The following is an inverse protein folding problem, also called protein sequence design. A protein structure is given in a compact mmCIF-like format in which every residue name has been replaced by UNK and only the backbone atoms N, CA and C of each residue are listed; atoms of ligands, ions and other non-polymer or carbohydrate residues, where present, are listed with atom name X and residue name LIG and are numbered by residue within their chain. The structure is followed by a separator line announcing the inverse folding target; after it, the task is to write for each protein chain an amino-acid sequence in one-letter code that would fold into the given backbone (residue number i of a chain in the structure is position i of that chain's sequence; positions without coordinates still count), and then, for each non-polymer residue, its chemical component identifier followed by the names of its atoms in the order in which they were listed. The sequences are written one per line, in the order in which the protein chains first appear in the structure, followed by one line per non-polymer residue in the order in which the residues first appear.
data_IF_592107138333
#
_entry.id   IF_592107138333
#
_cell.length_a   1.000
_cell.length_b   1.000
_cell.length_c   1.000
_cell.angle_alpha   90.00
_cell.angle_beta   90.00
_cell.angle_gamma   90.00
#
_symmetry.space_group_name_H-M   'P 1'
#
loop_
_entity.id
_entity.type
_entity.pdbx_description
1 polymer ?
#
# COMPACT_ATOMS: atom_id res chain seq x y z
N UNK A 1 -9.67 11.18 24.26
CA UNK A 1 -9.79 11.68 23.15
C UNK A 1 -9.08 12.25 22.26
N UNK A 2 -7.48 11.87 22.39
CA UNK A 2 -6.70 11.87 21.87
C UNK A 2 -6.85 11.73 20.05
N UNK A 3 -7.73 10.81 20.11
CA UNK A 3 -8.21 10.65 18.36
C UNK A 3 -9.28 11.80 17.76
N UNK A 4 -9.25 12.35 18.70
CA UNK A 4 -10.48 13.78 17.98
C UNK A 4 -8.94 14.55 18.17
N UNK A 5 -8.65 15.46 18.89
CA UNK A 5 -7.23 15.77 18.87
C UNK A 5 -6.42 15.91 17.44
N UNK A 6 -6.19 14.70 17.29
CA UNK A 6 -5.18 13.75 16.36
C UNK A 6 -5.95 14.27 14.79
N UNK A 7 -7.15 13.89 14.58
CA UNK A 7 -7.84 13.49 13.03
C UNK A 7 -7.68 15.02 12.46
N UNK A 8 -6.80 14.70 11.25
CA UNK A 8 -6.20 16.03 10.72
C UNK A 8 -7.51 16.64 10.19
N UNK A 9 -8.19 15.44 9.43
CA UNK A 9 -9.75 16.45 9.32
C UNK A 9 -11.35 16.32 9.72
N UNK A 10 -10.45 16.43 11.37
CA UNK A 10 -11.55 16.58 12.36
C UNK A 10 -13.39 15.50 11.66
N UNK A 11 -12.42 14.29 11.22
CA UNK A 11 -13.53 13.24 11.22
C UNK A 11 -14.67 12.41 12.17
N UNK A 12 -13.84 12.81 13.45
CA UNK A 12 -14.03 12.08 14.95
C UNK A 12 -15.00 13.02 15.77
N UNK A 13 -16.23 12.62 15.84
CA UNK A 13 -16.99 13.19 17.04
C UNK A 13 -17.70 12.44 17.81
N UNK A 14 -17.89 12.80 18.87
CA UNK A 14 -18.45 11.98 20.17
C UNK A 14 -20.49 12.08 19.87
N UNK A 15 -21.14 11.40 20.11
CA UNK A 15 -22.53 11.10 19.89
C UNK A 15 -22.86 9.66 21.44
N UNK A 16 -23.67 10.44 21.94
CA UNK A 16 -24.34 9.30 23.07
C UNK A 16 -23.00 8.55 23.40
N UNK A 17 -21.92 9.38 23.92
CA UNK A 17 -20.40 8.94 24.97
C UNK A 17 -19.55 7.94 24.01
N UNK A 18 -20.27 7.85 22.72
CA UNK A 18 -19.30 7.29 21.62
C UNK A 18 -18.48 7.90 20.41
N UNK A 19 -17.41 7.30 20.19
CA UNK A 19 -16.66 7.86 18.99
C UNK A 19 -17.39 7.24 17.58
N UNK A 20 -17.53 8.56 17.10
CA UNK A 20 -18.39 8.02 15.49
C UNK A 20 -17.44 8.71 14.78
N UNK A 21 -17.56 8.09 13.33
CA UNK A 21 -16.44 8.74 12.92
C UNK A 21 -17.39 8.87 11.26
N UNK A 22 -17.00 9.92 10.87
CA UNK A 22 -17.84 10.78 9.92
C UNK A 22 -17.27 10.74 8.87
N UNK A 23 -17.18 9.33 7.90
CA UNK A 23 -17.21 9.00 6.55
C UNK A 23 -16.48 9.57 5.26
N UNK A 24 -17.74 11.15 5.09
CA UNK A 24 -16.96 11.76 3.95
C UNK A 24 -16.00 12.78 4.33
N UNK A 25 -15.61 12.80 6.15
CA UNK A 25 -14.36 13.08 6.09
C UNK A 25 -13.32 12.87 6.81
N UNK A 26 -13.34 11.11 6.64
CA UNK A 26 -12.57 10.41 6.89
C UNK A 26 -11.77 10.18 5.97
N UNK A 27 -10.34 10.00 5.86
CA UNK A 27 -9.09 9.86 5.41
C UNK A 27 -8.47 8.57 5.80
N UNK A 28 -8.61 7.58 6.13
CA UNK A 28 -8.44 6.13 6.56
C UNK A 28 -6.85 6.50 6.88
N UNK A 29 -5.80 7.43 7.42
CA UNK A 29 -5.00 7.90 7.69
C UNK A 29 -4.04 6.65 8.81
N UNK A 30 -5.22 6.25 9.52
CA UNK A 30 -4.71 5.60 10.81
C UNK A 30 -4.22 6.19 12.30
N UNK A 31 -4.14 7.47 12.11
CA UNK A 31 -3.72 8.47 13.08
C UNK A 31 -4.31 8.46 14.47
N UNK A 32 -5.78 8.08 14.15
CA UNK A 32 -6.65 7.75 15.71
C UNK A 32 -6.57 6.00 16.55
N UNK A 33 -5.71 5.27 15.51
CA UNK A 33 -5.53 3.95 15.84
C UNK A 33 -4.34 3.95 16.42
N UNK A 34 -3.41 4.52 15.69
CA UNK A 34 -1.75 5.13 16.44
C UNK A 34 -2.15 5.68 18.13
N UNK A 35 -2.92 6.75 17.97
CA UNK A 35 -2.54 7.38 19.18
C UNK A 35 -3.68 7.15 20.09
N UNK A 36 -4.11 5.78 19.82
CA UNK A 36 -5.44 5.37 20.75
C UNK A 36 -4.67 4.32 22.03
N UNK A 37 -4.35 4.84 23.12
CA UNK A 37 -4.00 4.10 24.44
C UNK A 37 -4.58 3.10 24.66
N UNK A 38 -6.19 3.11 24.85
CA UNK A 38 -6.38 1.67 24.68
C UNK A 38 -7.12 0.56 23.28
N UNK A 39 -6.26 1.05 22.21
CA UNK A 39 -6.46 -0.01 21.35
C UNK A 39 -7.80 -0.36 20.62
N UNK A 40 -9.18 0.67 20.53
CA UNK A 40 -10.47 1.04 20.58
C UNK A 40 -10.70 1.29 19.32
N UNK A 41 -9.58 1.81 18.19
CA UNK A 41 -9.80 1.72 16.87
C UNK A 41 -9.01 0.89 16.43
N UNK A 42 -9.72 -0.25 15.25
CA UNK A 42 -9.16 -0.59 14.15
C UNK A 42 -9.30 -0.63 12.84
N UNK A 43 -8.47 -0.84 12.09
CA UNK A 43 -8.83 -0.67 10.33
C UNK A 43 -9.76 -2.04 9.87
N UNK A 44 -10.52 -1.87 8.82
CA UNK A 44 -11.48 -2.45 8.19
C UNK A 44 -10.36 -3.42 7.41
N UNK A 45 -10.46 -4.62 6.97
CA UNK A 45 -9.62 -5.32 6.52
C UNK A 45 -9.87 -6.88 5.79
N UNK A 46 -9.27 -7.47 5.32
CA UNK A 46 -9.66 -8.92 4.62
C UNK A 46 -9.18 -10.20 5.54
N UNK A 47 -9.67 -11.21 5.66
CA UNK A 47 -9.27 -12.00 5.86
C UNK A 47 -8.51 -13.30 5.30
N UNK A 48 -7.36 -14.07 5.70
CA UNK A 48 -6.06 -14.58 4.88
C UNK A 48 -7.31 -15.77 4.57
N UNK A 49 -8.36 -16.02 5.04
CA UNK A 49 -9.27 -17.32 4.42
C UNK A 49 -9.84 -16.83 3.31
N UNK A 50 -10.56 -15.65 2.92
CA UNK A 50 -10.44 -14.87 1.68
C UNK A 50 -9.94 -15.29 0.31
N UNK A 51 -8.84 -15.71 0.74
CA UNK A 51 -8.08 -16.81 -0.48
C UNK A 51 -8.74 -17.35 -1.07
N UNK A 52 -9.30 -18.50 -0.32
CA UNK A 52 -9.62 -19.88 -0.86
C UNK A 52 -11.00 -19.69 -1.67
N UNK A 53 -11.51 -18.66 -1.61
CA UNK A 53 -12.62 -18.00 -3.07
C UNK A 53 -12.31 -18.23 -4.34
N UNK A 54 -10.71 -17.58 -4.32
CA UNK A 54 -10.22 -18.59 -5.90
C UNK A 54 -9.44 -20.06 -6.56
N UNK A 55 -9.74 -19.85 -7.60
CA UNK A 55 -9.03 -21.13 -8.30
C UNK A 55 -6.90 -20.93 -7.75
N UNK A 56 -6.53 -19.68 -8.34
CA UNK A 56 -5.37 -19.16 -8.18
C UNK A 56 -5.30 -18.28 -7.42
N UNK A 57 -4.02 -18.09 -6.31
CA UNK A 57 -4.03 -16.89 -5.61
C UNK A 57 -2.59 -16.11 -5.51
N UNK A 58 -2.58 -15.41 -6.11
CA UNK A 58 -1.25 -14.41 -5.86
C UNK A 58 -1.34 -13.07 -4.46
N UNK A 59 0.10 -13.63 -4.51
CA UNK A 59 0.08 -12.28 -2.66
C UNK A 59 1.14 -11.36 -3.27
N UNK A 60 0.28 -10.17 -3.09
CA UNK A 60 1.55 -8.87 -3.52
C UNK A 60 1.55 -8.26 -2.08
N UNK A 61 3.18 -8.84 -2.17
CA UNK A 61 3.89 -8.01 -0.59
C UNK A 61 4.15 -6.80 -0.59
N UNK A 62 3.70 -6.20 0.07
CA UNK A 62 4.55 -4.64 0.07
C UNK A 62 5.11 -4.67 0.40
N UNK A 63 6.60 -3.28 -0.30
CA UNK A 63 8.23 -3.08 0.18
C UNK A 63 8.01 -3.63 1.39
N UNK A 64 6.80 -2.28 2.18
CA UNK A 64 7.77 -2.40 3.90
C UNK A 64 6.80 -3.30 4.74
N UNK A 65 6.75 -4.49 3.94
CA UNK A 65 7.07 -6.34 4.43
C UNK A 65 8.15 -6.74 4.79
N UNK A 66 9.09 -6.40 4.02
CA UNK A 66 10.55 -6.54 3.90
C UNK A 66 11.04 -6.04 5.19
N UNK A 67 10.52 -4.88 6.00
CA UNK A 67 11.02 -4.31 6.97
C UNK A 67 10.79 -4.87 8.25
N UNK A 68 10.46 -5.50 7.96
CA UNK A 68 9.21 -6.18 9.55
C UNK A 68 10.04 -7.20 10.50
N UNK A 69 11.25 -7.72 9.47
CA UNK A 69 11.57 -8.85 10.35
C UNK A 69 13.14 -8.18 10.62
N UNK A 70 13.89 -8.50 11.93
CA UNK A 70 15.22 -8.05 12.11
C UNK A 70 15.78 -9.27 11.85
N UNK A 71 17.16 -8.52 11.06
CA UNK A 71 18.33 -9.60 10.59
C UNK A 71 17.82 -10.73 9.02
N UNK A 72 16.53 -9.98 8.76
CA UNK A 72 16.68 -10.64 7.04
C UNK A 72 17.73 -10.02 6.26
N UNK A 73 18.28 -11.52 5.73
CA UNK A 73 19.64 -11.44 4.96
C UNK A 73 19.16 -11.38 3.74
N UNK A 74 17.78 -11.85 3.21
CA UNK A 74 17.71 -12.24 1.74
C UNK A 74 16.11 -11.88 1.88
N UNK A 75 15.78 -11.37 0.74
CA UNK A 75 14.14 -10.91 0.74
C UNK A 75 13.46 -12.33 -0.08
N UNK A 76 13.94 -13.39 -0.63
CA UNK A 76 13.68 -14.45 -0.81
C UNK A 76 13.27 -15.34 0.16
N UNK A 77 13.26 -15.15 1.26
CA UNK A 77 13.43 -16.22 2.29
C UNK A 77 11.40 -15.64 2.61
N UNK A 78 11.42 -14.88 2.48
CA UNK A 78 10.05 -13.87 2.27
C UNK A 78 9.13 -14.50 1.57
N UNK A 79 9.85 -14.31 0.25
CA UNK A 79 8.93 -14.65 -1.11
C UNK A 79 8.54 -16.41 -1.08
N UNK A 80 9.12 -17.35 -0.35
CA UNK A 80 9.58 -18.09 -0.82
C UNK A 80 8.06 -18.86 0.46
N UNK A 81 8.02 -18.02 1.26
CA UNK A 81 7.04 -18.14 2.37
C UNK A 81 5.98 -18.21 2.52
N UNK A 82 5.76 -17.22 1.65
CA UNK A 82 4.49 -16.71 1.36
C UNK A 82 3.52 -17.81 0.66
N UNK A 83 3.61 -18.73 -0.19
CA UNK A 83 3.18 -19.94 -0.45
C UNK A 83 2.51 -20.84 0.45
N UNK A 84 3.17 -20.86 1.83
CA UNK A 84 2.94 -22.11 2.77
C UNK A 84 1.87 -21.30 3.45
N UNK A 85 1.27 -20.16 2.84
CA UNK A 85 0.05 -19.30 3.91
C UNK A 85 -1.07 -19.85 2.59
N UNK A 86 -0.81 -20.29 1.26
CA UNK A 86 -2.07 -20.61 0.76
C UNK A 86 -1.81 -19.68 -0.59
N UNK A 87 -0.98 -19.37 -0.99
CA UNK A 87 -0.60 -18.47 -2.16
C UNK A 87 -0.48 -19.35 -3.33
N UNK A 88 -0.21 -19.25 -4.69
CA UNK A 88 0.32 -19.97 -5.62
C UNK A 88 1.20 -18.99 -6.30
N UNK A 89 0.91 -17.99 -6.15
CA UNK A 89 2.59 -17.26 -6.49
C UNK A 89 2.52 -15.87 -5.70
N UNK A 90 3.72 -14.83 -6.49
CA UNK A 90 3.91 -13.91 -5.32
C UNK A 90 4.15 -12.98 -6.66
N UNK A 91 3.89 -11.78 -6.24
CA UNK A 91 4.33 -10.93 -7.25
C UNK A 91 4.59 -9.29 -6.55
N UNK A 92 5.85 -8.78 -6.72
CA UNK A 92 6.25 -7.95 -5.76
C UNK A 92 5.88 -6.52 -6.03
N UNK A 93 5.10 -5.79 -5.22
CA UNK A 93 4.44 -4.45 -5.61
C UNK A 93 5.98 -3.63 -5.64
N UNK A 94 6.97 -4.18 -4.85
CA UNK A 94 8.17 -3.50 -5.55
C UNK A 94 8.40 -3.23 -6.46
N UNK A 95 8.31 -3.75 -7.64
CA UNK A 95 8.77 -4.16 -9.13
C UNK A 95 7.74 -3.38 -9.64
N UNK A 96 6.34 -3.13 -9.39
CA UNK A 96 5.64 -2.01 -9.98
C UNK A 96 6.06 -0.44 -9.79
N UNK A 97 6.50 -0.42 -8.22
CA UNK A 97 7.08 0.63 -7.84
C UNK A 97 8.15 1.60 -8.64
N UNK A 98 8.93 0.75 -9.02
CA UNK A 98 9.86 1.18 -10.30
C UNK A 98 9.05 1.68 -11.63
N UNK A 99 8.52 0.95 -11.81
CA UNK A 99 7.81 1.14 -13.86
C UNK A 99 6.89 2.68 -12.95
N UNK A 100 6.49 2.62 -11.55
CA UNK A 100 5.61 3.74 -11.37
C UNK A 100 6.87 5.25 -11.41
N UNK A 101 8.06 4.62 -10.58
CA UNK A 101 8.74 5.98 -10.60
C UNK A 101 9.29 6.56 -11.85
N UNK A 102 9.82 5.43 -12.66
CA UNK A 102 9.81 5.84 -14.18
C UNK A 102 9.11 6.94 -14.94
N UNK A 103 7.33 6.33 -14.58
CA UNK A 103 6.29 7.09 -15.30
C UNK A 103 6.19 8.23 -15.10
N UNK A 104 6.61 8.66 -13.16
CA UNK A 104 6.79 10.02 -12.65
C UNK A 104 7.74 10.65 -13.14
N UNK A 105 8.86 9.98 -13.45
CA UNK A 105 10.01 11.14 -13.86
C UNK A 105 9.78 11.61 -15.82
N UNK A 106 9.17 10.95 -16.17
CA UNK A 106 8.49 11.44 -17.76
C UNK A 106 7.13 12.16 -17.35
N UNK A 107 6.45 11.52 -16.78
CA UNK A 107 5.79 13.00 -16.35
C UNK A 107 5.93 14.09 -16.02
N UNK A 108 6.87 14.22 -15.01
CA UNK A 108 7.48 15.55 -14.31
C UNK A 108 8.03 16.10 -15.36
N UNK A 109 8.80 15.47 -16.97
CA UNK A 109 9.90 16.18 -17.59
C UNK A 109 8.63 16.42 -18.17
N UNK A 110 7.52 16.55 -18.74
CA UNK A 110 6.67 16.93 -19.29
C UNK A 110 5.59 18.21 -19.20
N UNK A 111 5.53 17.98 -17.59
CA UNK A 111 4.52 18.89 -16.95
C UNK A 111 5.06 19.82 -16.36
N UNK A 112 6.18 19.95 -17.06
CA UNK A 112 7.00 21.56 -15.94
C UNK A 112 6.49 22.85 -15.29
N UNK A 113 5.18 23.16 -15.96
CA UNK A 113 4.57 23.84 -15.55
C UNK A 113 3.45 24.35 -13.72
N UNK A 114 3.11 23.14 -13.93
CA UNK A 114 2.18 22.49 -13.08
C UNK A 114 3.36 22.31 -11.45
N UNK A 115 2.92 23.25 -10.65
CA UNK A 115 3.85 23.22 -9.43
C UNK A 115 2.73 23.95 -7.92
N UNK A 116 3.33 23.09 -7.27
CA UNK A 116 3.83 21.85 -7.07
C UNK A 116 3.29 20.77 -7.93
N UNK A 117 3.86 18.94 -8.22
CA UNK A 117 3.40 18.06 -8.38
C UNK A 117 3.24 17.48 -7.30
N UNK A 118 2.07 16.60 -6.78
CA UNK A 118 1.55 15.77 -5.91
C UNK A 118 1.48 14.31 -6.49
N UNK A 119 2.14 13.36 -5.56
CA UNK A 119 2.41 12.09 -5.75
C UNK A 119 0.68 11.45 -5.44
N UNK A 120 0.40 10.93 -5.83
CA UNK A 120 -0.87 9.67 -5.93
C UNK A 120 -0.67 8.65 -5.22
N UNK A 121 0.75 8.36 -5.55
CA UNK A 121 0.52 6.46 -4.75
C UNK A 121 0.05 6.47 -3.06
N UNK A 122 -0.30 7.55 -2.15
CA UNK A 122 -0.33 7.49 -1.11
C UNK A 122 -2.40 8.18 -0.89
N UNK A 123 -3.01 6.98 -0.63
CA UNK A 123 -4.81 7.92 -0.96
C UNK A 123 -5.24 8.47 -0.10
N UNK A 124 -4.33 8.31 1.29
CA UNK A 124 -4.90 8.91 2.49
C UNK A 124 -4.30 10.66 2.12
N UNK A 125 -3.31 10.71 1.23
CA UNK A 125 -3.05 12.28 0.86
C UNK A 125 -3.58 12.31 -0.06
N UNK A 126 -4.10 12.30 -1.21
CA UNK A 126 -5.63 12.18 -2.03
C UNK A 126 -6.45 12.55 -1.05
N UNK A 127 -7.01 11.95 -0.43
CA UNK A 127 -8.35 12.20 -0.06
C UNK A 127 -8.27 13.08 1.47
N UNK A 128 -6.87 13.97 1.90
CA UNK A 128 -6.87 14.69 2.88
C UNK A 128 -6.89 15.99 1.73
N UNK A 129 -5.85 16.17 0.62
CA UNK A 129 -6.05 17.08 -0.45
C UNK A 129 -7.93 17.38 -0.88
N UNK A 130 -8.35 16.34 -1.54
CA UNK A 130 -10.32 16.49 -1.70
C UNK A 130 -10.48 17.14 -0.40
N UNK A 131 -10.58 16.81 0.53
CA UNK A 131 -11.24 17.51 1.95
C UNK A 131 -10.99 18.51 2.37
N UNK A 132 -9.55 19.07 2.40
CA UNK A 132 -9.01 20.02 3.31
C UNK A 132 -8.20 21.19 2.28
N UNK A 133 -7.90 20.47 1.55
CA UNK A 133 -6.92 21.31 0.06
C UNK A 133 -7.59 21.16 -1.57
N UNK A 134 -8.58 21.66 -1.37
CA UNK A 134 -9.43 21.01 -3.05
C UNK A 134 -9.21 22.30 -4.02
N UNK A 135 -8.31 23.06 -3.67
CA UNK A 135 -7.37 23.75 -4.66
C UNK A 135 -6.24 23.28 -5.51
N UNK A 136 -6.09 22.38 -4.62
CA UNK A 136 -4.26 21.17 -4.85
C UNK A 136 -5.20 19.86 -5.40
N UNK A 137 -6.04 19.90 -6.04
CA UNK A 137 -6.88 18.60 -6.60
C UNK A 137 -6.02 18.38 -8.26
N UNK A 138 -5.86 19.65 -9.00
CA UNK A 138 -5.45 19.42 -10.11
C UNK A 138 -3.58 19.52 -10.26
N UNK A 139 -2.78 19.64 -8.87
CA UNK A 139 -1.71 19.27 -8.45
C UNK A 139 -1.45 18.08 -8.73
N UNK A 140 -2.34 17.18 -8.33
CA UNK A 140 -2.54 15.44 -8.17
C UNK A 140 -2.06 15.21 -9.45
N UNK A 141 -0.65 14.29 -9.73
CA UNK A 141 -0.16 13.54 -10.85
C UNK A 141 -1.20 12.20 -11.52
N UNK A 142 -1.79 11.81 -12.29
CA UNK A 142 -2.34 11.09 -13.26
C UNK A 142 -1.61 9.82 -12.85
N UNK A 143 -1.49 8.86 -12.02
CA UNK A 143 -0.19 7.99 -11.93
C UNK A 143 -1.31 7.05 -11.10
N UNK A 144 -1.10 5.95 -11.82
CA UNK A 144 -1.78 4.85 -11.09
C UNK A 144 -0.84 4.45 -10.21
N UNK A 145 -1.26 3.92 -8.80
CA UNK A 145 -0.53 3.66 -7.06
C UNK A 145 0.41 2.48 -7.99
N UNK A 146 1.44 2.13 -7.57
CA UNK A 146 2.06 0.90 -7.59
C UNK A 146 1.36 -0.47 -7.28
N UNK A 147 0.16 -0.54 -6.18
CA UNK A 147 -0.60 -1.91 -5.71
C UNK A 147 -1.32 -2.37 -7.05
N UNK A 148 -1.99 -0.95 -7.69
CA UNK A 148 -3.01 -1.03 -8.68
C UNK A 148 -2.27 -1.58 -9.58
N UNK A 149 -1.03 -1.32 -10.21
CA UNK A 149 -0.51 -1.99 -11.56
C UNK A 149 0.41 -3.02 -11.32
N UNK A 150 0.92 -3.80 -9.31
CA UNK A 150 1.18 -4.40 -9.23
C UNK A 150 0.00 -5.84 -10.07
N UNK A 151 -1.44 -5.38 -9.38
CA UNK A 151 -2.29 -5.81 -9.45
C UNK A 151 -2.85 -5.98 -10.86
N UNK A 152 -2.45 -5.45 -11.69
CA UNK A 152 -2.88 -5.50 -12.84
C UNK A 152 -2.01 -6.45 -13.87
N UNK A 153 -0.54 -6.01 -13.45
CA UNK A 153 0.65 -6.94 -13.62
C UNK A 153 0.57 -8.72 -13.35
N UNK A 154 0.02 -8.80 -12.31
CA UNK A 154 0.13 -9.93 -11.71
C UNK A 154 -1.36 -10.76 -11.90
N UNK A 155 -2.25 -10.42 -12.30
CA UNK A 155 -3.60 -10.93 -12.92
C UNK A 155 -3.00 -11.62 -14.72
N UNK A 156 -2.44 -10.94 -14.96
CA UNK A 156 -2.08 -10.88 -16.49
C UNK A 156 -0.80 -11.92 -16.71
N UNK A 157 0.21 -12.19 -15.69
CA UNK A 157 1.09 -13.35 -15.91
C UNK A 157 0.29 -14.32 -14.81
N UNK A 158 -0.45 -14.32 -14.48
CA UNK A 158 -1.63 -15.34 -13.60
C UNK A 158 -2.33 -16.31 -15.15
N UNK A 159 -3.10 -15.30 -15.59
CA UNK A 159 -3.42 -15.72 -16.53
C UNK A 159 -2.67 -16.62 -17.90
N UNK A 160 -2.16 -15.64 -18.39
CA UNK A 160 -0.76 -16.64 -18.99
C UNK A 160 -0.24 -17.74 -18.77
N UNK A 161 -0.06 -17.74 -17.18
CA UNK A 161 0.51 -19.14 -16.73
C UNK A 161 -0.34 -20.15 -16.59
N UNK A 162 -1.84 -20.03 -16.40
CA UNK A 162 -2.85 -20.87 -15.75
C UNK A 162 -3.81 -21.28 -16.89
N UNK A 163 -4.03 -20.15 -17.63
CA UNK A 163 -5.22 -20.15 -18.50
C UNK A 163 -6.61 -19.91 -17.99
N UNK A 164 -6.84 -19.69 -16.76
CA UNK A 164 -7.74 -19.10 -15.76
C UNK A 164 -8.27 -17.94 -16.21
N UNK A 165 -9.78 -17.91 -16.48
CA UNK A 165 -10.10 -16.50 -16.39
C UNK A 165 -9.81 -15.36 -15.59
N UNK A 166 -9.74 -14.49 -16.05
CA UNK A 166 -9.29 -13.27 -14.44
C UNK A 166 -10.23 -13.53 -13.51
N UNK A 167 -11.58 -13.72 -13.64
CA UNK A 167 -12.23 -13.23 -12.31
C UNK A 167 -12.02 -14.56 -11.29
N UNK A 168 -11.51 -15.78 -11.68
CA UNK A 168 -11.06 -17.21 -11.17
C UNK A 168 -9.54 -17.28 -10.45
N UNK A 169 -8.78 -15.79 -10.66
CA UNK A 169 -7.62 -15.56 -10.21
C UNK A 169 -7.97 -14.22 -9.06
N UNK A 170 -7.41 -14.80 -7.97
CA UNK A 170 -7.63 -13.89 -6.79
C UNK A 170 -6.09 -12.67 -6.67
N UNK A 171 -5.98 -12.09 -6.35
CA UNK A 171 -5.01 -11.00 -6.05
C UNK A 171 -5.49 -10.11 -4.64
N UNK A 172 -4.13 -10.78 -3.73
CA UNK A 172 -4.38 -9.69 -2.18
C UNK A 172 -3.07 -9.30 -1.65
N UNK A 173 -3.04 -8.23 -1.51
CA UNK A 173 -2.22 -6.85 -1.43
C UNK A 173 -1.86 -7.50 0.76
N UNK A 174 -0.67 -7.41 0.75
CA UNK A 174 -0.28 -7.77 2.38
C UNK A 174 0.52 -6.25 2.69
N UNK A 175 -0.49 -5.46 3.45
CA UNK A 175 -0.11 -3.89 4.02
C UNK A 175 -0.07 -3.72 4.71
N UNK A 176 0.83 -3.12 5.99
CA UNK A 176 0.41 -2.32 6.90
C UNK A 176 -0.87 -1.08 7.01
N UNK A 177 -1.32 -0.66 5.80
CA UNK A 177 -1.91 0.79 5.90
C UNK A 177 -3.22 0.71 5.22
N UNK A 178 -4.09 1.28 6.26
CA UNK A 178 -5.43 1.03 6.44
C UNK A 178 -6.43 1.73 5.67
N UNK A 179 -5.42 3.07 4.97
CA UNK A 179 -5.93 3.58 3.65
C UNK A 179 -6.06 2.73 2.34
N UNK A 180 -5.03 2.24 2.08
CA UNK A 180 -4.56 1.21 1.13
C UNK A 180 -5.98 0.25 1.10
N UNK A 181 -6.31 -0.62 2.07
CA UNK A 181 -7.44 -1.47 2.43
C UNK A 181 -8.77 -0.31 1.71
N UNK A 182 -8.93 0.67 2.01
CA UNK A 182 -9.80 1.59 1.61
C UNK A 182 -9.80 1.77 0.26
N UNK A 183 -8.69 1.79 -0.31
CA UNK A 183 -8.68 2.38 -1.50
C UNK A 183 -8.80 1.44 -2.67
N UNK A 184 -8.73 0.17 -2.50
CA UNK A 184 -8.94 -1.29 -2.90
C UNK A 184 -10.39 -1.39 -2.83
N UNK A 185 -11.40 -1.03 -1.81
CA UNK A 185 -12.71 -1.16 -2.24
C UNK A 185 -13.26 -0.25 -2.35
N UNK A 186 -12.63 1.13 -2.45
CA UNK A 186 -13.61 2.32 -3.12
C UNK A 186 -12.42 3.77 -3.61
N UNK A 187 -12.04 3.08 -4.82
CA UNK A 187 -10.87 3.53 -5.64
C UNK A 187 -11.26 4.59 -5.69
N UNK A 188 -9.94 5.61 -6.00
CA UNK A 188 -10.40 6.93 -6.18
C UNK A 188 -9.56 7.05 -7.66
N UNK A 189 -10.02 7.45 -8.93
CA UNK A 189 -9.59 7.77 -10.25
C UNK A 189 -9.98 6.95 -10.91
N UNK A 190 -9.76 5.35 -10.58
CA UNK A 190 -9.99 4.40 -11.17
C UNK A 190 -11.50 3.78 -11.07
N UNK A 191 -12.33 3.06 -12.15
CA UNK A 191 -13.46 2.36 -11.70
C UNK A 191 -13.66 1.15 -10.74
N UNK A 192 -12.32 0.47 -10.78
CA UNK A 192 -12.17 -0.95 -10.05
C UNK A 192 -10.51 -0.80 -9.93
N UNK A 193 -10.36 -1.69 -8.07
CA UNK A 193 -9.33 -1.85 -8.53
C UNK A 193 -8.60 -3.14 -8.93
N UNK A 194 -7.37 -3.18 -9.41
CA UNK A 194 -6.97 -4.53 -9.64
C UNK A 194 -6.79 -5.91 -8.69
N UNK A 195 -6.88 -5.42 -7.69
CA UNK A 195 -6.79 -6.25 -6.38
C UNK A 195 -7.73 -6.53 -5.39
N UNK A 196 -8.45 -7.98 -5.44
CA UNK A 196 -9.41 -8.07 -5.35
C UNK A 196 -9.56 -8.36 -3.33
N UNK A 197 -8.58 -8.08 -2.49
CA UNK A 197 -8.63 -8.11 -0.85
C UNK A 197 -6.86 -7.40 -0.77
N UNK A 198 -7.24 -6.50 0.79
CA UNK A 198 -6.16 -6.42 1.22
C UNK A 198 -5.86 -7.36 2.91
N UNK A 199 -4.82 -7.88 3.06
CA UNK A 199 -4.59 -8.28 4.22
C UNK A 199 -3.72 -7.47 4.94
N UNK A 200 -3.79 -7.31 6.20
CA UNK A 200 -2.81 -6.87 7.41
C UNK A 200 -1.54 -7.76 7.71
N UNK A 201 -0.63 -6.98 7.46
CA UNK A 201 0.46 -7.48 8.07
C UNK A 201 0.82 -7.94 9.18
N UNK A 202 -0.02 -7.71 10.21
CA UNK A 202 -0.08 -8.05 11.79
C UNK A 202 -1.04 -9.02 11.89
N UNK A 203 -1.84 -9.89 10.63
CA UNK A 203 -2.72 -11.13 11.17
C UNK A 203 -2.15 -12.20 10.44
N UNK A 204 -1.16 -11.91 9.57
CA UNK A 204 -0.44 -13.07 8.59
C UNK A 204 1.41 -13.07 9.29
N UNK A 205 1.51 -12.56 10.32
CA UNK A 205 2.93 -12.50 11.02
C UNK A 205 3.06 -13.04 11.68
N UNK A 206 2.51 -14.14 12.68
CA UNK A 206 2.88 -14.89 13.31
C UNK A 206 3.18 -16.67 12.45
N UNK A 207 2.64 -16.06 11.33
CA UNK A 207 2.35 -17.85 10.56
C UNK A 207 3.37 -17.52 9.36
N UNK A 208 3.63 -16.37 9.27
CA UNK A 208 4.37 -15.78 8.11
C UNK A 208 5.76 -16.44 8.79
N UNK A 209 6.61 -15.60 9.87
CA UNK A 209 7.42 -16.51 10.42
C UNK A 209 7.97 -17.45 10.74
N UNK A 210 6.78 -18.23 11.11
CA UNK A 210 7.23 -20.07 11.11
C UNK A 210 7.72 -20.52 9.84
N UNK A 211 6.99 -19.95 8.92
CA UNK A 211 7.05 -20.64 7.54
C UNK A 211 8.63 -19.84 6.84
N UNK A 212 9.00 -18.57 7.25
CA UNK A 212 10.54 -18.05 7.36
C UNK A 212 11.08 -19.41 7.48
N UNK A 213 10.85 -19.22 8.98
CA UNK A 213 12.16 -20.57 9.55
C UNK A 213 12.56 -21.67 8.85
N UNK A 214 11.35 -22.45 8.18
CA UNK A 214 11.24 -23.29 7.46
C UNK A 214 12.35 -23.30 6.18
N UNK A 215 11.69 -22.01 5.99
CA UNK A 215 12.09 -21.85 4.35
C UNK A 215 13.92 -21.55 4.49
N UNK A 216 14.44 -21.00 5.65
CA UNK A 216 15.84 -20.27 5.99
C UNK A 216 16.47 -21.64 5.96
N UNK A 217 15.91 -22.82 6.17
CA UNK A 217 16.83 -24.08 6.08
C UNK A 217 16.67 -25.25 5.69
N UNK A 218 16.28 -24.57 4.20
CA UNK A 218 15.25 -25.36 3.38
C UNK A 218 16.62 -25.49 2.09
N UNK A 219 17.17 -26.29 1.54
CA UNK A 219 18.43 -26.25 0.63
C UNK A 219 17.45 -26.05 -0.76
N UNK A 220 16.26 -25.34 -1.18
CA UNK A 220 15.35 -25.30 -2.14
C UNK A 220 14.89 -23.73 -2.79
N UNK A 221 15.92 -23.43 -1.79
CA UNK A 221 15.44 -21.44 -1.19
C UNK A 221 15.28 -20.79 -3.18
N UNK A 222 14.44 -20.27 -3.50
CA UNK A 222 14.13 -20.16 -5.16
C UNK A 222 14.40 -18.82 -5.07
N UNK A 223 15.02 -18.20 -5.89
CA UNK A 223 15.61 -17.02 -6.11
C UNK A 223 14.61 -16.01 -7.24
N UNK A 224 13.31 -15.67 -6.24
CA UNK A 224 11.61 -15.26 -6.64
C UNK A 224 11.91 -13.64 -6.95
N UNK A 225 13.01 -12.88 -6.12
CA UNK A 225 13.19 -11.66 -6.08
C UNK A 225 13.50 -10.83 -7.29
N UNK A 226 12.75 -9.67 -8.22
CA UNK A 226 12.94 -9.46 -9.44
C UNK A 226 13.10 -8.13 -9.68
N UNK A 227 12.50 -7.20 -7.99
CA UNK A 227 13.08 -6.29 -8.01
C UNK A 227 14.00 -5.47 -7.56
N UNK A 228 14.45 -3.98 -8.17
CA UNK A 228 15.42 -3.39 -7.88
C UNK A 228 15.61 -2.69 -6.84
N UNK A 229 16.59 -1.64 -6.63
CA UNK A 229 16.98 -0.88 -5.25
C UNK A 229 15.93 -0.15 -5.22
N UNK A 230 15.25 0.91 -5.98
CA UNK A 230 14.30 1.64 -6.20
C UNK A 230 13.00 1.13 -5.40
N UNK A 231 12.57 0.13 -6.25
CA UNK A 231 11.44 -0.56 -6.00
C UNK A 231 11.43 -0.62 -4.32
N UNK A 232 12.65 -1.23 -3.65
CA UNK A 232 12.35 -1.65 -2.23
C UNK A 232 12.58 -0.60 -1.56
N UNK A 233 13.56 0.60 -1.67
CA UNK A 233 13.48 1.71 -1.38
C UNK A 233 12.24 2.37 -1.28
N UNK A 234 11.17 2.42 -1.74
CA UNK A 234 9.67 3.43 -1.45
C UNK A 234 9.15 2.54 -0.14
N UNK A 235 9.68 1.52 0.31
CA UNK A 235 9.72 1.29 2.15
C UNK A 235 10.33 2.22 2.92
N UNK A 236 11.00 3.13 2.65
CA UNK A 236 12.15 3.98 3.73
C UNK A 236 11.12 5.16 3.24
N UNK A 237 11.49 5.81 4.11
CA UNK A 237 11.00 7.68 4.53
C UNK A 237 11.28 8.24 2.94
N UNK A 238 10.96 8.85 2.62
CA UNK A 238 11.30 9.40 1.14
C UNK A 238 11.92 8.74 0.10
N UNK A 239 11.67 7.60 0.38
CA UNK A 239 11.80 6.32 -0.70
C UNK A 239 11.17 6.68 -2.46
N UNK A 240 10.22 7.09 -2.11
CA UNK A 240 9.28 7.43 -3.60
C UNK A 240 9.80 8.55 -4.51
N UNK A 241 10.23 9.80 -3.54
CA UNK A 241 10.84 11.30 -3.75
C UNK A 241 12.49 10.98 -4.38
N UNK A 242 13.01 9.89 -3.56
CA UNK A 242 14.40 9.52 -3.80
C UNK A 242 14.23 8.66 -5.63
N UNK A 243 13.23 8.10 -5.42
CA UNK A 243 13.57 7.24 -6.65
C UNK A 243 13.24 8.00 -8.20
N UNK A 244 12.29 9.05 -8.04
CA UNK A 244 11.89 10.06 -9.07
C UNK A 244 13.74 10.62 -9.41
N UNK A 245 14.55 10.92 -8.23
CA UNK A 245 16.06 11.26 -9.54
C UNK A 245 15.88 12.46 -9.36
N UNK A 246 15.54 13.73 -8.68
CA UNK A 246 15.09 14.76 -8.97
C UNK A 246 15.31 15.66 -7.63
N UNK A 247 16.23 16.69 -7.54
CA UNK A 247 17.10 17.07 -6.74
C UNK A 247 15.60 18.05 -5.80
N UNK A 248 15.14 18.43 -6.52
CA UNK A 248 13.67 19.27 -6.42
C UNK A 248 12.56 18.22 -5.50
N UNK A 249 12.42 17.63 -4.80
CA UNK A 249 11.39 16.86 -4.52
C UNK A 249 11.43 16.87 -2.87
N UNK A 250 10.48 16.80 -2.25
CA UNK A 250 10.01 16.82 -0.72
C UNK A 250 9.55 15.90 -0.37
N UNK A 251 10.06 14.92 0.49
CA UNK A 251 9.08 14.02 1.16
C UNK A 251 8.67 14.54 2.62
N UNK A 252 7.25 13.92 3.07
CA UNK A 252 7.19 14.20 4.33
C UNK A 252 6.18 12.76 5.11
N UNK A 253 6.62 11.83 6.27
CA UNK A 253 6.35 11.38 7.06
C UNK A 253 5.02 11.57 7.87
N UNK A 254 3.96 11.11 8.02
CA UNK A 254 3.14 11.46 9.01
C UNK A 254 1.98 12.59 8.32
N UNK A 255 0.60 12.09 8.61
CA UNK A 255 -0.41 13.35 7.91
C UNK A 255 -0.07 14.63 8.58
N UNK A 256 0.62 14.67 10.01
CA UNK A 256 0.74 16.37 10.52
C UNK A 256 1.47 16.63 9.26
N UNK A 257 2.75 16.32 9.38
CA UNK A 257 3.45 16.94 8.08
C UNK A 257 3.40 16.94 6.72
N UNK A 258 2.55 16.43 6.74
CA UNK A 258 1.83 16.19 5.33
C UNK A 258 0.75 17.66 5.23
N UNK A 259 0.13 18.09 5.94
CA UNK A 259 -0.96 18.72 6.34
C UNK A 259 0.17 20.33 6.44
N UNK A 260 1.48 20.21 6.97
CA UNK A 260 2.07 21.75 7.37
C UNK A 260 2.55 21.75 5.56
N UNK A 261 2.98 20.92 5.09
CA UNK A 261 3.72 20.75 3.85
C UNK A 261 2.72 21.37 2.43
N UNK A 262 1.38 20.76 3.25
CA UNK A 262 0.39 21.44 2.26
C UNK A 262 -0.17 22.45 2.11
N UNK A 263 -0.43 23.00 3.68
CA UNK A 263 -0.39 24.60 4.16
C UNK A 263 0.46 26.04 3.67
N UNK A 264 1.69 25.52 3.03
CA UNK A 264 2.63 25.83 2.83
C UNK A 264 2.63 26.22 0.80
#
# INVERSE_FOLDING_TARGET
TNCIKRCPTQAIRVRNGKAVILKERCIDCGECIRVCPHHAKYASRDVLSQIEDYKYKVALPAPALYGQFNNLDDINIILNALPSLGFDSVFEVSKAAELISEATRIYMQENTHIRPLISSACPAVVRLIRVCFPELVDNIMPITAPVDEAGRLARIKAVQKTGLKPEEIGVFFITPCPAKVTAIKQPIGIEKSHVDGAIAINDIYPILLKAMEKTEHSDELKALHESGVIGIGWATSGGEASGTLHDNALAADGIENCMKILEE
#
